data_IF_871072012318
#
_entry.id   IF_871072012318
#
_cell.length_a   1.000
_cell.length_b   1.000
_cell.length_c   1.000
_cell.angle_alpha   90.00
_cell.angle_beta   90.00
_cell.angle_gamma   90.00
#
_symmetry.space_group_name_H-M   'P 1'
#
loop_
_entity.id
_entity.type
_entity.pdbx_description
1 polymer ?
#
# COMPACT_ATOMS: atom_id res chain seq x y z
N UNK A 1 14.52 -11.62 -44.32
CA UNK A 1 15.47 -11.84 -43.52
C UNK A 1 14.70 -11.78 -41.84
N UNK A 2 13.63 -12.26 -41.60
CA UNK A 2 13.06 -11.98 -40.65
C UNK A 2 13.75 -12.06 -39.10
N UNK A 3 14.31 -10.46 -38.47
CA UNK A 3 14.53 -10.63 -37.25
C UNK A 3 12.92 -10.59 -36.19
N UNK A 4 12.49 -11.53 -35.79
CA UNK A 4 11.65 -11.77 -34.73
C UNK A 4 12.54 -12.39 -33.22
N UNK A 5 12.34 -11.07 -32.55
CA UNK A 5 12.62 -11.40 -31.10
C UNK A 5 11.66 -11.78 -30.20
N UNK A 6 11.28 -13.35 -30.60
CA UNK A 6 10.50 -13.81 -29.25
C UNK A 6 11.12 -13.88 -27.68
N UNK A 7 11.62 -13.57 -27.07
CA UNK A 7 11.69 -13.89 -25.77
C UNK A 7 10.62 -13.62 -24.60
N UNK A 8 9.96 -14.13 -24.27
CA UNK A 8 9.68 -15.26 -23.15
C UNK A 8 8.95 -14.19 -22.01
N UNK A 9 7.49 -15.28 -21.48
CA UNK A 9 6.81 -15.09 -20.75
C UNK A 9 6.87 -14.46 -19.57
N UNK A 10 7.04 -13.73 -18.29
CA UNK A 10 7.27 -13.25 -16.99
C UNK A 10 6.03 -13.61 -16.57
N UNK A 11 5.24 -14.26 -16.32
CA UNK A 11 3.54 -14.23 -15.62
C UNK A 11 4.64 -13.75 -14.10
N UNK A 12 3.85 -12.96 -13.41
CA UNK A 12 3.12 -12.07 -13.41
C UNK A 12 3.45 -10.68 -12.45
N UNK A 13 2.77 -9.43 -13.08
CA UNK A 13 3.01 -7.82 -12.67
C UNK A 13 3.87 -6.87 -13.35
N UNK A 14 3.85 -7.07 -14.08
CA UNK A 14 4.67 -6.05 -15.59
C UNK A 14 2.99 -5.74 -16.33
N UNK A 15 1.69 -5.34 -15.21
CA UNK A 15 1.02 -4.38 -15.17
C UNK A 15 1.65 -2.51 -15.09
N UNK A 16 0.81 -1.70 -16.18
CA UNK A 16 1.65 -0.81 -16.34
C UNK A 16 1.18 0.29 -15.11
N UNK A 17 2.12 0.73 -14.17
CA UNK A 17 2.18 1.93 -13.51
C UNK A 17 0.57 2.95 -13.69
N UNK A 18 -0.69 2.78 -13.21
CA UNK A 18 -1.56 3.19 -13.94
C UNK A 18 -1.41 4.44 -12.36
N UNK A 19 -1.96 5.69 -12.69
CA UNK A 19 -1.95 6.81 -11.34
C UNK A 19 -3.67 6.51 -11.64
N UNK A 20 -3.72 7.24 -10.21
CA UNK A 20 -5.61 6.90 -10.05
C UNK A 20 -5.62 7.82 -8.94
N UNK A 21 -7.01 8.72 -8.82
CA UNK A 21 -6.93 9.31 -7.66
C UNK A 21 -8.57 8.83 -7.04
N UNK A 22 -9.46 8.04 -7.19
CA UNK A 22 -10.10 7.53 -6.55
C UNK A 22 -9.98 5.90 -5.90
N UNK A 23 -10.40 6.40 -4.15
CA UNK A 23 -9.36 4.68 -3.56
C UNK A 23 -10.87 4.01 -3.94
N UNK A 24 -11.93 3.45 -4.71
CA UNK A 24 -12.94 3.09 -4.55
C UNK A 24 -12.70 2.71 -6.20
N UNK A 25 -12.07 2.89 -6.86
CA UNK A 25 -11.92 2.40 -8.63
C UNK A 25 -11.97 0.71 -8.48
N UNK A 26 -12.79 0.24 -8.90
CA UNK A 26 -13.41 -0.83 -8.96
C UNK A 26 -12.21 -2.37 -10.29
N UNK A 27 -11.21 -1.47 -11.36
CA UNK A 27 -10.46 -1.94 -11.33
C UNK A 27 -9.42 -2.43 -10.49
N UNK A 28 -9.39 -2.67 -9.17
CA UNK A 28 -8.45 -3.44 -8.37
C UNK A 28 -9.24 -4.12 -7.71
N UNK A 29 -8.32 -5.27 -7.49
CA UNK A 29 -9.04 -5.91 -6.21
C UNK A 29 -8.15 -6.20 -5.31
N UNK A 30 -7.78 -5.23 -4.59
CA UNK A 30 -7.21 -5.14 -3.15
C UNK A 30 -6.89 -3.46 -2.80
N UNK A 31 -6.98 -2.57 -2.10
CA UNK A 31 -6.65 -1.62 -1.62
C UNK A 31 -5.38 -1.67 -0.63
N UNK A 32 -4.55 -1.28 -1.00
CA UNK A 32 -2.90 -0.93 -0.05
C UNK A 32 -2.88 0.21 0.51
N UNK A 33 -3.00 0.08 1.51
CA UNK A 33 -3.46 1.23 2.63
C UNK A 33 -2.26 1.83 3.46
N UNK A 34 -1.06 2.58 2.78
CA UNK A 34 0.53 2.59 3.80
C UNK A 34 0.06 4.10 4.54
N UNK A 35 -0.19 3.81 5.98
CA UNK A 35 0.37 5.40 6.55
C UNK A 35 0.75 4.59 8.25
N UNK A 36 0.76 6.36 8.77
CA UNK A 36 1.06 6.17 10.55
C UNK A 36 0.38 6.42 11.13
N UNK A 37 -1.14 6.60 10.90
CA UNK A 37 -1.97 6.69 11.82
C UNK A 37 -3.87 6.19 11.40
N UNK A 38 -4.67 5.63 11.59
CA UNK A 38 -5.50 5.14 11.53
C UNK A 38 -6.83 6.48 11.80
N UNK A 39 -6.76 7.93 12.37
CA UNK A 39 -7.51 8.91 12.48
C UNK A 39 -7.07 10.09 11.26
N UNK A 40 -8.21 10.92 11.84
CA UNK A 40 -7.97 11.99 10.54
C UNK A 40 -6.95 12.11 9.45
N UNK A 41 -7.57 11.83 8.41
CA UNK A 41 -6.83 11.13 7.48
C UNK A 41 -6.92 12.19 6.52
N UNK A 42 -8.39 12.75 6.45
CA UNK A 42 -9.18 13.53 6.01
C UNK A 42 -10.17 13.48 4.75
N UNK A 43 -10.61 14.20 4.21
CA UNK A 43 -12.13 13.90 2.94
C UNK A 43 -11.61 12.89 1.93
N UNK A 44 -10.44 12.64 0.92
CA UNK A 44 -9.83 11.94 0.36
C UNK A 44 -10.02 10.52 1.03
N UNK A 45 -9.92 9.94 1.63
CA UNK A 45 -9.65 8.74 2.85
C UNK A 45 -11.05 8.49 3.23
N UNK A 46 -11.71 9.24 3.47
CA UNK A 46 -13.19 8.82 4.67
C UNK A 46 -13.64 7.28 4.33
N UNK A 47 -13.64 6.75 3.02
CA UNK A 47 -13.95 5.41 3.41
C UNK A 47 -13.27 4.63 3.67
N UNK A 48 -11.88 4.95 3.77
CA UNK A 48 -10.71 4.32 4.43
C UNK A 48 -10.53 4.33 5.89
N UNK A 49 -10.93 5.61 6.54
CA UNK A 49 -10.98 5.92 7.72
C UNK A 49 -12.32 5.79 8.34
N UNK A 50 -13.18 5.03 7.92
CA UNK A 50 -14.73 4.35 7.99
C UNK A 50 -14.06 2.80 8.63
N UNK A 51 -13.35 2.51 7.65
CA UNK A 51 -13.21 1.03 7.47
C UNK A 51 -12.15 0.50 8.78
N UNK A 52 -10.99 1.52 9.26
CA UNK A 52 -10.27 1.82 10.02
C UNK A 52 -10.84 2.00 11.53
N UNK A 53 -11.53 2.94 11.90
CA UNK A 53 -12.29 2.81 12.95
C UNK A 53 -12.97 1.97 12.85
N UNK A 54 -14.48 1.35 12.27
CA UNK A 54 -14.86 0.20 12.50
C UNK A 54 -14.11 -1.09 12.97
N UNK A 55 -12.61 -1.05 12.26
CA UNK A 55 -12.19 -2.42 12.57
C UNK A 55 -11.24 -1.90 14.23
N UNK A 56 -10.52 -1.00 14.41
CA UNK A 56 -10.29 -0.66 15.97
C UNK A 56 -10.92 -0.44 17.18
N UNK A 57 -12.71 -0.80 16.54
CA UNK A 57 -13.50 -0.80 17.72
C UNK A 57 -13.36 -2.97 18.08
N UNK A 58 -12.79 -3.52 17.33
CA UNK A 58 -13.07 -5.50 17.50
C UNK A 58 -11.38 -5.25 17.38
N UNK A 59 -10.31 -5.04 16.94
CA UNK A 59 -8.58 -4.96 17.41
C UNK A 59 -7.88 -3.48 17.70
N UNK A 60 -7.81 -4.17 19.32
CA UNK A 60 -6.81 -3.08 19.78
C UNK A 60 -5.45 -2.56 19.50
N UNK A 61 -5.27 -3.32 18.71
CA UNK A 61 -3.91 -2.96 17.55
C UNK A 61 -4.01 -3.05 16.16
N UNK A 62 -5.07 -2.26 15.67
CA UNK A 62 -5.65 -1.89 14.39
C UNK A 62 -4.53 -0.86 13.92
N UNK A 63 -3.72 -0.22 14.81
CA UNK A 63 -3.06 1.21 14.06
C UNK A 63 -1.18 0.23 14.13
N UNK A 64 -1.06 -1.00 14.96
CA UNK A 64 0.27 -1.31 14.94
C UNK A 64 0.48 -2.60 14.16
N UNK A 65 0.02 -3.20 13.41
CA UNK A 65 0.35 -4.82 12.74
C UNK A 65 -0.38 -4.47 11.63
N UNK A 66 0.16 -4.95 10.32
CA UNK A 66 -0.18 -5.72 9.12
C UNK A 66 -1.53 -5.93 8.86
N UNK A 67 -2.73 -5.34 8.43
CA UNK A 67 -3.86 -6.15 8.64
C UNK A 67 -4.93 -6.01 7.44
N UNK A 68 -5.77 -7.08 7.59
CA UNK A 68 -6.28 -7.14 6.47
C UNK A 68 -8.12 -7.11 7.02
N UNK A 69 -8.56 -5.67 6.33
CA UNK A 69 -9.74 -5.10 6.88
C UNK A 69 -11.43 -5.20 5.97
N UNK A 70 -12.54 -5.15 6.17
CA UNK A 70 -13.33 -5.45 5.42
C UNK A 70 -13.59 -4.06 4.69
N UNK A 71 -13.64 -3.37 3.77
CA UNK A 71 -13.98 -2.53 3.10
C UNK A 71 -15.17 -2.36 2.21
N UNK A 72 -16.22 -2.26 2.77
CA UNK A 72 -17.51 -2.30 1.86
C UNK A 72 -17.75 -1.59 1.24
N UNK A 73 -17.18 -0.39 0.80
CA UNK A 73 -17.19 0.88 0.06
C UNK A 73 -16.51 0.41 -1.20
N UNK A 74 -15.45 -0.11 -1.07
CA UNK A 74 -14.77 -0.82 -2.54
C UNK A 74 -15.31 -2.10 -2.91
N UNK A 75 -15.33 -2.12 -4.31
CA UNK A 75 -16.11 -3.60 -5.39
C UNK A 75 -14.97 -4.59 -4.90
N UNK A 76 -14.24 -5.03 -4.69
CA UNK A 76 -13.19 -5.56 -3.95
C UNK A 76 -13.43 -6.27 -2.83
N UNK A 77 -13.72 -5.25 -1.79
CA UNK A 77 -14.25 -5.43 -0.31
C UNK A 77 -13.13 -5.35 0.56
N UNK A 78 -12.00 -5.00 0.08
CA UNK A 78 -10.70 -5.30 1.15
C UNK A 78 -9.65 -4.33 1.45
N UNK A 79 -9.32 -4.22 2.00
CA UNK A 79 -8.09 -3.05 2.50
C UNK A 79 -7.35 -3.96 3.39
N UNK A 80 -5.82 -3.29 2.59
CA UNK A 80 -4.72 -4.09 3.53
C UNK A 80 -4.29 -3.00 4.18
N UNK A 81 -4.40 -2.38 5.14
CA UNK A 81 -3.43 -1.56 6.04
C UNK A 81 -2.64 -2.32 6.62
N UNK A 82 -1.26 -1.36 6.41
CA UNK A 82 -0.05 -1.10 6.23
C UNK A 82 0.62 -0.23 7.36
N UNK A 83 1.13 -0.26 8.62
CA UNK A 83 0.97 0.98 9.27
C UNK A 83 2.81 1.31 9.02
N UNK A 84 3.10 2.37 9.20
CA UNK A 84 4.70 2.28 8.79
C UNK A 84 5.21 2.65 10.53
N UNK A 85 4.20 2.70 11.46
CA UNK A 85 4.61 3.27 12.84
C UNK A 85 4.60 4.61 13.00
N UNK A 86 4.94 5.24 14.00
CA UNK A 86 5.17 6.41 14.28
C UNK A 86 6.38 6.78 13.51
N UNK A 87 6.00 8.14 12.56
CA UNK A 87 7.12 8.70 11.83
C UNK A 87 8.08 10.32 12.26
N UNK A 88 7.89 10.26 14.31
CA UNK A 88 8.16 11.62 14.61
C UNK A 88 9.38 10.78 15.75
N UNK A 89 9.95 9.84 15.33
CA UNK A 89 11.03 8.99 16.00
C UNK A 89 12.63 9.61 15.70
N UNK A 90 13.13 9.27 16.66
CA UNK A 90 15.17 10.00 16.18
C UNK A 90 14.93 8.67 14.82
N UNK A 91 14.77 7.66 14.83
CA UNK A 91 15.08 6.74 13.84
C UNK A 91 14.43 6.40 12.90
N UNK A 92 13.41 7.18 12.97
CA UNK A 92 12.16 7.38 11.37
C UNK A 92 12.66 7.99 10.43
N UNK A 93 12.68 6.96 9.28
CA UNK A 93 12.77 7.94 8.04
C UNK A 93 12.24 6.99 6.49
N UNK A 94 12.05 7.57 5.41
CA UNK A 94 12.00 7.18 4.07
C UNK A 94 11.84 5.36 4.53
N UNK A 95 12.35 4.60 4.95
CA UNK A 95 12.77 3.22 4.75
C UNK A 95 11.38 2.85 5.35
N UNK A 96 10.69 3.45 6.50
CA UNK A 96 9.78 3.12 7.23
C UNK A 96 8.49 2.88 6.47
N UNK A 97 8.65 3.80 5.15
CA UNK A 97 7.25 3.96 4.17
C UNK A 97 7.62 2.39 3.05
N UNK A 98 9.17 2.44 2.83
CA UNK A 98 9.39 1.39 2.05
C UNK A 98 8.98 -0.12 2.81
N UNK A 99 9.26 -0.15 3.75
CA UNK A 99 9.49 -1.90 4.85
C UNK A 99 7.45 -1.68 5.04
N UNK A 100 7.17 -1.01 5.05
CA UNK A 100 5.64 -0.87 5.58
C UNK A 100 4.81 -1.21 3.86
N UNK A 101 5.48 -0.72 2.75
CA UNK A 101 4.73 -1.20 1.48
C UNK A 101 5.40 -2.59 1.21
N UNK A 102 6.26 -2.73 1.50
CA UNK A 102 6.91 -3.87 0.73
C UNK A 102 6.89 -5.27 1.76
N UNK A 103 6.05 -5.23 2.95
CA UNK A 103 5.42 -6.15 3.54
C UNK A 103 3.80 -5.96 3.03
N UNK A 104 3.02 -5.28 3.30
CA UNK A 104 1.99 -5.11 2.49
C UNK A 104 1.39 -6.10 1.24
N UNK A 105 2.55 -5.41 0.36
CA UNK A 105 2.43 -5.90 -1.45
C UNK A 105 3.32 -7.80 -0.95
N UNK A 106 3.83 -7.95 -0.13
CA UNK A 106 4.28 -9.32 0.08
C UNK A 106 3.10 -9.97 0.46
N UNK A 107 2.09 -9.51 0.74
CA UNK A 107 1.14 -10.24 1.72
C UNK A 107 0.16 -10.42 0.99
N UNK A 108 -0.24 -9.53 -0.28
CA UNK A 108 -1.02 -9.29 -1.38
C UNK A 108 -0.36 -10.40 -2.48
N UNK A 109 0.68 -10.53 -2.54
CA UNK A 109 1.04 -11.44 -3.60
C UNK A 109 1.14 -12.69 -2.96
N UNK A 110 1.30 -13.13 -1.95
CA UNK A 110 0.95 -14.67 -0.92
C UNK A 110 -0.18 -14.68 -1.28
N UNK A 111 -1.50 -13.78 -1.23
CA UNK A 111 -2.52 -14.09 -1.03
C UNK A 111 -3.26 -14.30 -2.49
N UNK A 112 -2.44 -13.88 -3.54
CA UNK A 112 -2.99 -14.15 -4.99
C UNK A 112 -3.47 -13.08 -6.04
N UNK A 113 -3.05 -12.19 -4.89
CA UNK A 113 -3.79 -11.11 -5.54
C UNK A 113 -3.32 -10.01 -6.73
N UNK A 114 -4.11 -9.33 -8.03
CA UNK A 114 -3.38 -10.25 -9.27
C UNK A 114 -3.32 -7.87 -9.70
N UNK A 115 -4.36 -7.13 -8.97
CA UNK A 115 -4.05 -5.85 -9.53
C UNK A 115 -4.41 -4.97 -7.89
N UNK A 116 -3.95 -4.98 -7.59
CA UNK A 116 -3.63 -4.68 -6.09
C UNK A 116 -3.52 -2.55 -6.36
N UNK A 117 -3.93 -1.84 -5.77
CA UNK A 117 -3.97 -0.50 -5.26
C UNK A 117 -2.83 -0.13 -4.59
N UNK A 118 -2.06 0.37 -4.56
CA UNK A 118 -1.12 1.43 -3.78
C UNK A 118 -2.02 2.68 -3.36
N UNK A 119 -2.12 3.24 -1.86
CA UNK A 119 -2.51 3.95 -1.54
C UNK A 119 -1.52 4.76 -0.23
N UNK A 120 -0.90 5.53 -0.73
CA UNK A 120 -0.23 6.25 0.34
C UNK A 120 -1.18 7.74 1.34
N UNK A 121 -1.10 7.49 2.57
CA UNK A 121 -1.70 7.96 3.39
C UNK A 121 -1.24 10.12 3.80
N UNK A 122 -1.23 10.29 4.36
CA UNK A 122 -1.50 11.94 4.90
C UNK A 122 -0.37 11.87 5.53
N UNK A 123 0.50 10.75 6.56
CA UNK A 123 1.37 10.53 7.22
C UNK A 123 1.56 11.42 8.04
N UNK A 124 0.44 11.95 9.16
CA UNK A 124 0.33 12.76 10.06
C UNK A 124 1.68 12.79 11.31
N UNK A 125 1.72 12.01 11.59
CA UNK A 125 2.99 11.87 12.67
C UNK A 125 4.17 12.26 12.18
N UNK A 126 4.39 12.26 10.90
CA UNK A 126 5.43 12.58 10.38
C UNK A 126 6.45 14.01 10.71
N UNK A 127 7.05 14.26 11.10
CA UNK A 127 7.70 15.81 11.56
C UNK A 127 8.06 16.49 10.42
N UNK A 128 7.57 17.51 10.13
CA UNK A 128 7.24 18.75 9.24
C UNK A 128 8.40 19.32 8.83
N UNK A 129 9.50 19.54 8.02
CA UNK A 129 10.85 19.66 7.74
C UNK A 129 11.64 18.83 6.92
N UNK A 130 11.32 17.65 6.77
CA UNK A 130 12.55 16.83 6.09
C UNK A 130 12.15 16.36 4.48
N UNK A 131 13.34 16.86 4.16
CA UNK A 131 13.38 16.45 2.73
C UNK A 131 12.62 15.32 1.88
N UNK A 132 12.63 14.23 2.63
CA UNK A 132 12.25 12.78 2.51
C UNK A 132 11.08 12.83 2.37
N UNK A 133 10.01 13.64 3.29
CA UNK A 133 8.62 13.76 3.45
C UNK A 133 7.90 14.46 2.03
N UNK A 134 8.56 15.05 0.99
CA UNK A 134 8.60 15.11 -0.15
C UNK A 134 7.25 14.28 -0.62
N UNK A 135 6.04 14.46 -1.05
CA UNK A 135 5.26 13.26 -1.40
C UNK A 135 5.36 12.58 -2.58
N UNK A 136 6.29 13.09 -3.71
CA UNK A 136 7.19 12.94 -3.93
C UNK A 136 7.66 11.51 -3.85
N UNK A 137 8.87 11.94 -3.28
CA UNK A 137 9.82 11.07 -2.30
C UNK A 137 9.08 9.84 -1.95
N UNK A 138 8.34 10.09 -0.91
CA UNK A 138 7.47 9.25 -0.16
C UNK A 138 6.37 8.16 -1.11
N UNK A 139 6.01 8.73 -2.36
CA UNK A 139 5.15 7.78 -3.60
C UNK A 139 6.24 6.85 -3.98
N UNK A 140 7.46 7.49 -4.79
CA UNK A 140 8.46 6.88 -5.20
C UNK A 140 9.38 5.07 -4.32
N UNK A 141 9.03 5.88 -3.11
CA UNK A 141 10.04 4.83 -2.24
C UNK A 141 8.85 3.71 -2.31
N UNK A 142 7.41 4.43 -1.80
CA UNK A 142 6.46 2.99 -1.74
C UNK A 142 6.63 2.45 -2.55
N UNK A 143 6.30 2.94 -3.91
CA UNK A 143 6.46 2.28 -5.37
C UNK A 143 7.67 1.16 -5.44
N UNK A 144 8.85 1.67 -5.21
CA UNK A 144 9.99 0.84 -5.17
C UNK A 144 9.48 -0.36 -4.15
N UNK A 145 9.24 -0.27 -2.44
CA UNK A 145 8.87 -1.45 -1.64
C UNK A 145 7.52 -2.49 -2.69
N UNK A 146 6.46 -1.75 -2.83
CA UNK A 146 6.00 -3.15 -4.10
C UNK A 146 6.90 -3.51 -4.64
N UNK A 147 7.40 -2.85 -6.11
CA UNK A 147 7.66 -3.83 -7.26
C UNK A 147 8.83 -4.85 -6.41
N UNK A 148 9.69 -4.18 -5.12
CA UNK A 148 10.44 -5.08 -4.78
C UNK A 148 10.05 -6.74 -4.29
N UNK A 149 8.38 -6.49 -3.24
CA UNK A 149 8.35 -7.07 -3.21
C UNK A 149 7.29 -8.35 -4.19
N UNK A 150 6.93 -7.56 -5.24
CA UNK A 150 6.28 -8.43 -6.50
C UNK A 150 7.82 -9.04 -7.18
N UNK A 151 8.40 -8.42 -7.01
CA UNK A 151 10.22 -9.25 -7.18
C UNK A 151 10.42 -10.71 -6.88
N UNK A 152 10.50 -10.10 -5.12
CA UNK A 152 11.11 -11.09 -4.59
C UNK A 152 10.31 -12.15 -4.20
N UNK A 153 8.71 -12.43 -3.91
CA UNK A 153 7.82 -13.08 -3.62
C UNK A 153 7.41 -14.47 -4.98
N UNK A 154 8.19 -14.94 -4.91
CA UNK A 154 7.35 -16.08 -5.74
C UNK A 154 6.47 -16.76 -5.23
N UNK A 155 5.35 -17.19 -6.40
CA UNK A 155 3.80 -17.61 -6.03
C UNK A 155 4.12 -19.29 -5.13
N UNK A 156 4.67 -18.97 -4.43
CA UNK A 156 4.72 -20.48 -3.66
C UNK A 156 3.45 -20.79 -3.19
N UNK A 157 2.53 -21.83 -4.35
CA UNK A 157 1.50 -22.07 -3.45
C UNK A 157 1.61 -23.88 -2.88
#
# INVERSE_FOLDING_TARGET
>A
MVWQIRIVQLHSMQAPLVAVTDVVDGRFDAVVFVNDNTTELGSNYAPIEEALTTYAKVNPQAGCELSIIAFPKHPSGRLIFCPTGALNTDTADIRNVYDATYEGFKRVVSMGFKSPMLCVGPLRSASHGFHWMQPRTLLLNAILGAYHACYTVSLTC
#
